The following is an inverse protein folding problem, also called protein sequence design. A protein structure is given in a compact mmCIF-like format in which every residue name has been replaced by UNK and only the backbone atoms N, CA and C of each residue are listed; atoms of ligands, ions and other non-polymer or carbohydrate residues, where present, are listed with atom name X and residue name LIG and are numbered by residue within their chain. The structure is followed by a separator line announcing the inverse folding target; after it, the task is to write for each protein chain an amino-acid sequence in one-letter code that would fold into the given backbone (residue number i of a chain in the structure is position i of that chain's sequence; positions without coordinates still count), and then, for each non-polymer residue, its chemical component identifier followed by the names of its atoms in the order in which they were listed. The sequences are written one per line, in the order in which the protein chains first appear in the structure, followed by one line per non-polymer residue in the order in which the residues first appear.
data_IF_439313493011
#
_entry.id   IF_439313493011
#
_cell.length_a   1.000
_cell.length_b   1.000
_cell.length_c   1.000
_cell.angle_alpha   90.00
_cell.angle_beta   90.00
_cell.angle_gamma   90.00
#
_symmetry.space_group_name_H-M   'P 1'
#
loop_
_entity.id
_entity.type
_entity.pdbx_description
1 polymer ?
#
# COMPACT_ATOMS: atom_id res chain seq x y z
N UNK A 1 17.04 -3.85 3.39
CA UNK A 1 16.76 -3.50 1.70
C UNK A 1 15.79 -3.14 1.95
N UNK A 2 15.42 -1.69 1.25
CA UNK A 2 13.98 -1.29 1.35
C UNK A 2 13.18 -1.40 0.38
N UNK A 3 12.25 -2.26 0.30
CA UNK A 3 11.54 -2.90 -0.92
C UNK A 3 10.69 -1.68 -1.47
N UNK A 4 11.08 -1.00 -2.16
CA UNK A 4 10.56 0.09 -3.10
C UNK A 4 9.50 -0.28 -4.08
N UNK A 5 7.98 0.21 -3.95
CA UNK A 5 6.82 -0.39 -4.85
C UNK A 5 6.60 0.59 -5.15
N UNK A 6 6.50 1.88 -5.06
CA UNK A 6 6.07 2.67 -6.04
C UNK A 6 7.26 3.56 -6.40
N UNK A 7 7.90 3.44 -7.65
CA UNK A 7 9.15 4.39 -7.91
C UNK A 7 8.88 6.20 -8.11
N UNK A 8 7.45 6.45 -8.79
CA UNK A 8 7.29 7.42 -8.99
C UNK A 8 7.10 8.20 -7.83
N UNK A 9 6.74 7.83 -6.56
CA UNK A 9 6.62 8.72 -5.34
C UNK A 9 7.66 8.11 -4.01
N UNK A 10 8.42 7.22 -4.74
CA UNK A 10 9.72 6.69 -3.63
C UNK A 10 8.92 6.24 -2.66
N UNK A 11 7.95 5.38 -2.59
CA UNK A 11 6.80 4.39 -1.90
C UNK A 11 7.20 3.22 -1.31
N UNK A 12 8.00 3.37 -0.19
CA UNK A 12 8.06 1.85 0.22
C UNK A 12 7.06 0.73 1.00
N UNK A 13 7.57 -0.72 0.37
CA UNK A 13 6.18 -1.29 0.84
C UNK A 13 5.85 -1.45 2.38
N UNK A 14 6.65 -0.94 3.19
CA UNK A 14 6.44 -1.00 5.05
C UNK A 14 5.90 0.55 5.07
N UNK A 15 5.44 1.95 4.16
CA UNK A 15 4.12 2.71 4.19
C UNK A 15 2.99 2.39 3.75
N UNK A 16 3.09 1.28 3.16
CA UNK A 16 1.76 0.70 2.18
C UNK A 16 1.47 -0.33 3.42
N UNK A 17 2.28 -1.29 3.98
CA UNK A 17 1.52 -2.23 5.21
C UNK A 17 1.36 -1.24 6.18
N UNK A 18 1.73 -0.08 6.71
CA UNK A 18 1.64 0.77 7.64
C UNK A 18 -0.28 1.02 7.49
N UNK A 19 -0.40 2.02 6.27
CA UNK A 19 -1.49 2.39 6.10
C UNK A 19 -2.76 1.52 6.23
N UNK A 20 -2.33 -0.20 5.63
CA UNK A 20 -3.50 -1.04 5.78
C UNK A 20 -3.69 -1.45 7.36
N UNK A 21 -2.40 -1.64 8.50
CA UNK A 21 -2.34 -1.41 9.54
C UNK A 21 -3.36 -0.30 10.32
N UNK A 22 -3.06 0.69 9.86
CA UNK A 22 -3.91 2.18 10.31
C UNK A 22 -5.72 1.86 9.98
N UNK A 23 -6.00 1.00 9.00
CA UNK A 23 -7.18 0.79 8.56
C UNK A 23 -7.57 1.51 7.24
N UNK A 24 -6.42 1.12 6.26
CA UNK A 24 -6.81 1.22 4.52
C UNK A 24 -7.28 -0.14 4.33
N UNK A 25 -8.60 -0.02 3.67
CA UNK A 25 -8.81 -1.65 3.21
C UNK A 25 -8.98 -1.41 1.69
N UNK A 26 -8.81 -0.37 1.00
CA UNK A 26 -8.66 0.17 -0.82
C UNK A 26 -7.79 0.88 -1.04
N UNK A 27 -7.80 0.62 -2.53
CA UNK A 27 -6.72 1.15 -2.94
C UNK A 27 -6.67 2.96 -3.11
N UNK A 28 -8.17 3.51 -3.30
CA UNK A 28 -8.15 4.34 -3.62
C UNK A 28 -7.66 5.42 -1.92
N UNK A 29 -8.19 4.80 -0.63
CA UNK A 29 -7.66 5.27 0.16
C UNK A 29 -5.92 5.28 0.20
N UNK A 30 -5.24 4.08 0.33
CA UNK A 30 -3.65 3.97 0.05
C UNK A 30 -3.24 5.35 -0.38
N UNK A 31 -4.08 6.13 -1.52
CA UNK A 31 -3.89 6.64 -2.59
C UNK A 31 -3.75 8.30 -2.08
N UNK A 32 -5.13 8.17 -1.66
CA UNK A 32 -4.93 9.37 -0.57
C UNK A 32 -4.42 10.08 0.45
N UNK A 33 -3.66 8.65 0.87
CA UNK A 33 -2.45 8.63 1.65
C UNK A 33 -1.44 8.97 1.60
N UNK A 34 -0.99 8.14 0.68
CA UNK A 34 0.50 8.09 0.49
C UNK A 34 0.64 8.68 -1.22
N UNK A 35 -0.25 9.22 -2.02
CA UNK A 35 -0.02 9.94 -3.39
C UNK A 35 0.21 8.51 -4.49
N UNK A 36 0.31 7.45 -4.20
CA UNK A 36 0.86 6.15 -4.85
C UNK A 36 -0.19 5.64 -6.13
N UNK A 37 0.22 5.22 -7.00
CA UNK A 37 -1.27 4.89 -8.41
C UNK A 37 -1.53 6.34 -9.61
N UNK A 38 -1.38 7.49 -8.45
CA UNK A 38 -1.57 8.65 -9.44
C UNK A 38 -0.97 9.21 -10.72
N UNK A 39 0.24 8.87 -11.06
CA UNK A 39 1.27 8.76 -11.91
C UNK A 39 1.11 7.52 -13.25
N UNK A 40 2.18 6.91 -12.49
CA UNK A 40 2.62 6.06 -14.26
C UNK A 40 1.83 4.29 -13.69
N UNK A 41 0.75 4.09 -12.24
CA UNK A 41 -0.14 3.07 -11.72
C UNK A 41 0.53 2.03 -11.95
N UNK A 42 1.71 1.97 -12.48
CA UNK A 42 2.62 0.34 -12.40
C UNK A 42 2.57 -0.75 -10.86
N UNK A 43 2.62 0.24 -9.65
CA UNK A 43 2.10 -0.04 -8.47
C UNK A 43 0.94 -0.41 -8.16
N UNK A 44 0.15 -0.59 -8.75
CA UNK A 44 -1.26 -0.83 -8.39
C UNK A 44 -1.66 -2.38 -7.77
N UNK A 45 -1.04 -3.24 -8.94
CA UNK A 45 -1.46 -4.63 -8.61
C UNK A 45 -0.48 -5.00 -7.46
N UNK A 46 0.72 -4.14 -7.12
CA UNK A 46 1.25 -4.66 -5.86
C UNK A 46 0.52 -4.49 -4.85
N UNK A 47 -0.06 -3.31 -4.78
CA UNK A 47 -0.88 -2.62 -3.62
C UNK A 47 -1.78 -3.40 -3.23
N UNK A 48 -2.63 -4.02 -4.73
CA UNK A 48 -3.69 -4.59 -4.21
C UNK A 48 -3.86 -5.92 -3.63
N UNK A 49 -2.49 -6.72 -4.49
CA UNK A 49 -2.02 -7.81 -3.55
C UNK A 49 -1.53 -7.83 -1.69
N UNK A 50 -1.08 -6.93 -1.20
CA UNK A 50 -0.49 -6.70 -0.11
C UNK A 50 -2.09 -6.08 0.40
N UNK A 51 -2.98 -5.24 0.19
CA UNK A 51 -4.37 -4.99 0.35
C UNK A 51 -5.06 -6.82 1.12
N UNK A 52 -4.63 -7.43 -0.01
CA UNK A 52 -5.26 -8.59 -0.44
C UNK A 52 -4.91 -9.63 1.06
N UNK A 53 -3.64 -9.74 1.11
CA UNK A 53 -2.67 -10.40 1.96
C UNK A 53 -2.54 -9.89 3.55
N UNK A 54 -2.39 -8.44 3.61
CA UNK A 54 -2.61 -7.86 4.80
C UNK A 54 -4.17 -7.60 5.23
N UNK A 55 -4.77 -7.25 4.52
CA UNK A 55 -6.57 -6.61 4.95
C UNK A 55 -7.07 -8.04 5.47
N UNK A 56 -6.48 -9.68 5.35
CA UNK A 56 -7.42 -10.20 5.96
C UNK A 56 -6.37 -10.55 7.68
N UNK A 57 -5.65 -10.78 8.19
CA UNK A 57 -5.16 -10.05 9.36
C UNK A 57 -6.09 -9.57 10.29
N UNK A 58 -6.54 -10.29 11.00
CA UNK A 58 -7.35 -9.21 12.17
C UNK A 58 -6.30 -9.40 13.25
N UNK A 59 -6.52 -7.68 13.74
CA UNK A 59 -5.36 -7.81 14.64
C UNK A 59 -5.44 -8.55 15.95
N UNK A 60 -4.35 -9.26 16.00
CA UNK A 60 -4.38 -9.97 17.15
C UNK A 60 -3.02 -9.78 17.67
N UNK A 61 -3.17 -8.92 18.86
CA UNK A 61 -2.40 -8.78 19.82
C UNK A 61 -1.01 -8.54 19.96
#
# INVERSE_FOLDING_TARGET
MADIICYCFNVEKQRITAAIENGCRTVPEIRELLGVTGNCATCQPDIEALLNFYGRFPKTS
#
